data_IF_088214372920
#
_entry.id   IF_088214372920
#
_cell.length_a   1.000
_cell.length_b   1.000
_cell.length_c   1.000
_cell.angle_alpha   90.00
_cell.angle_beta   90.00
_cell.angle_gamma   90.00
#
_symmetry.space_group_name_H-M   'P 1'
#
loop_
_entity.id
_entity.type
_entity.pdbx_description
1 polymer ?
#
# COMPACT_ATOMS: atom_id res chain seq x y z
N UNK A 1 18.29 -0.46 65.09
CA UNK A 1 18.77 -0.70 63.81
C UNK A 1 18.37 0.15 62.73
N UNK A 2 18.69 1.04 61.96
CA UNK A 2 17.87 1.41 60.95
C UNK A 2 18.76 0.73 59.66
N UNK A 3 17.89 0.33 59.01
CA UNK A 3 18.61 -0.04 57.58
C UNK A 3 18.54 1.10 56.22
N UNK A 4 19.37 1.47 56.10
CA UNK A 4 19.55 2.28 55.00
C UNK A 4 19.01 1.99 53.81
N UNK A 5 18.39 2.24 52.88
CA UNK A 5 17.91 1.76 51.36
C UNK A 5 18.69 2.69 50.70
N UNK A 6 20.16 2.32 50.37
CA UNK A 6 20.68 3.04 49.35
C UNK A 6 19.53 2.90 47.36
N UNK A 7 19.24 3.54 47.12
CA UNK A 7 18.14 3.73 45.91
C UNK A 7 20.06 3.61 44.95
N UNK A 8 19.91 2.33 44.27
CA UNK A 8 20.67 2.10 43.09
C UNK A 8 19.83 2.90 42.36
N UNK A 9 20.22 4.28 42.03
CA UNK A 9 19.79 5.12 40.68
C UNK A 9 21.05 3.92 39.50
N UNK A 10 20.23 3.15 38.53
CA UNK A 10 20.51 2.49 38.10
C UNK A 10 20.29 3.15 36.42
N UNK A 11 20.78 4.19 35.87
CA UNK A 11 20.52 5.00 34.74
C UNK A 11 20.09 4.18 33.64
N UNK A 12 18.62 3.82 33.57
CA UNK A 12 18.18 3.53 32.15
C UNK A 12 18.80 4.23 31.10
N UNK A 13 20.01 4.36 30.25
CA UNK A 13 20.04 4.73 29.05
C UNK A 13 19.07 4.20 27.95
N UNK A 14 18.24 4.65 27.47
CA UNK A 14 17.08 4.37 26.24
C UNK A 14 18.05 4.24 25.67
N UNK A 15 17.72 3.46 24.55
CA UNK A 15 18.55 3.02 23.38
C UNK A 15 18.04 3.98 22.21
N UNK A 16 19.56 4.38 21.28
CA UNK A 16 19.40 5.17 20.55
C UNK A 16 18.43 5.48 19.77
N UNK A 17 17.76 6.80 19.93
CA UNK A 17 16.10 7.05 19.19
C UNK A 17 16.65 6.50 17.39
N UNK A 18 16.09 4.99 17.09
CA UNK A 18 16.51 4.84 15.33
C UNK A 18 15.92 5.93 14.69
N UNK A 19 17.14 6.59 14.35
CA UNK A 19 16.57 8.09 12.62
C UNK A 19 15.50 7.57 12.04
N UNK A 20 14.81 7.78 11.45
CA UNK A 20 13.94 7.09 10.58
C UNK A 20 14.07 7.49 9.13
N UNK A 21 14.75 6.15 8.51
CA UNK A 21 15.16 6.38 7.59
C UNK A 21 14.01 6.72 6.82
N UNK A 22 15.04 7.41 5.82
CA UNK A 22 13.96 8.43 4.85
C UNK A 22 13.34 7.23 3.98
N UNK A 23 11.82 7.22 4.03
CA UNK A 23 10.97 6.39 3.40
C UNK A 23 11.15 6.40 1.90
N UNK A 24 11.28 5.98 0.92
CA UNK A 24 10.97 6.07 -0.62
C UNK A 24 9.44 6.66 -0.72
N UNK A 25 9.48 8.46 -0.86
CA UNK A 25 8.17 8.82 -0.95
C UNK A 25 7.14 8.13 -1.64
N UNK A 26 6.61 7.36 -1.54
CA UNK A 26 5.28 6.57 -2.06
C UNK A 26 4.44 7.07 -2.33
N UNK A 27 3.59 7.13 -4.11
CA UNK A 27 2.38 7.82 -4.31
C UNK A 27 1.40 6.96 -4.12
N UNK A 28 -0.06 7.13 -4.03
CA UNK A 28 -1.25 6.53 -4.08
C UNK A 28 -1.76 6.85 -5.30
N UNK A 29 -1.96 5.58 -6.46
CA UNK A 29 -2.49 5.81 -7.56
C UNK A 29 -3.57 5.09 -7.34
N UNK A 30 -4.91 5.50 -8.07
CA UNK A 30 -6.14 5.19 -8.17
C UNK A 30 -6.13 4.48 -9.82
N UNK A 31 -6.37 3.52 -10.31
CA UNK A 31 -6.53 3.18 -11.73
C UNK A 31 -7.99 2.99 -11.78
N UNK A 32 -9.12 3.26 -12.89
CA UNK A 32 -10.48 2.75 -13.21
C UNK A 32 -10.69 2.57 -14.21
N UNK A 33 -10.77 1.33 -14.87
CA UNK A 33 -10.74 1.24 -16.32
C UNK A 33 -12.44 0.90 -16.57
N UNK A 34 -13.21 1.42 -17.19
CA UNK A 34 -15.10 1.44 -17.95
C UNK A 34 -15.08 0.88 -19.37
N UNK A 35 -15.47 -0.20 -19.75
CA UNK A 35 -15.70 -0.57 -21.23
C UNK A 35 -16.17 -2.23 -21.22
N UNK A 36 -16.15 -2.30 -22.36
CA UNK A 36 -16.63 -3.85 -22.48
C UNK A 36 -15.50 -4.76 -21.74
N UNK A 37 -16.31 -5.81 -21.09
CA UNK A 37 -15.31 -7.13 -20.35
C UNK A 37 -14.32 -7.83 -21.46
N UNK A 38 -14.34 -7.87 -22.63
CA UNK A 38 -13.38 -8.52 -23.10
C UNK A 38 -12.01 -7.03 -23.54
N UNK A 39 -12.57 -5.75 -23.60
CA UNK A 39 -11.43 -4.95 -23.71
C UNK A 39 -10.47 -4.68 -22.17
N UNK A 40 -11.35 -4.71 -21.09
CA UNK A 40 -10.91 -4.74 -19.76
C UNK A 40 -9.93 -5.69 -19.77
N UNK A 41 -10.81 -6.70 -20.26
CA UNK A 41 -9.52 -8.10 -19.90
C UNK A 41 -8.51 -8.02 -20.48
N UNK A 42 -8.34 -7.56 -21.95
CA UNK A 42 -7.13 -7.22 -23.04
C UNK A 42 -6.19 -6.45 -22.26
N UNK A 43 -6.62 -5.40 -22.03
CA UNK A 43 -6.08 -4.26 -20.80
C UNK A 43 -5.25 -4.67 -19.86
N UNK A 44 -6.03 -4.98 -18.80
CA UNK A 44 -5.46 -5.74 -17.72
C UNK A 44 -4.13 -6.73 -18.06
N UNK A 45 -4.47 -7.98 -19.15
CA UNK A 45 -3.56 -8.82 -19.35
C UNK A 45 -2.18 -7.65 -20.19
N UNK A 46 -2.18 -6.78 -20.70
CA UNK A 46 -1.55 -5.81 -21.42
C UNK A 46 -0.43 -5.32 -19.93
N UNK A 47 -1.18 -5.17 -18.96
CA UNK A 47 -0.40 -3.92 -18.15
C UNK A 47 0.12 -5.28 -17.21
N UNK A 48 -0.42 -6.34 -17.19
CA UNK A 48 0.48 -7.49 -16.44
C UNK A 48 1.29 -7.92 -16.86
N UNK A 49 1.54 -8.02 -18.36
CA UNK A 49 3.02 -8.45 -19.09
C UNK A 49 4.28 -7.18 -19.06
N UNK A 50 3.37 -6.32 -18.78
CA UNK A 50 4.36 -4.89 -18.33
C UNK A 50 4.50 -4.82 -16.90
N UNK A 51 4.40 -5.54 -16.59
CA UNK A 51 5.25 -5.47 -14.47
C UNK A 51 4.32 -4.61 -14.06
N UNK A 52 3.26 -3.67 -14.54
CA UNK A 52 2.97 -2.67 -14.15
C UNK A 52 1.59 -3.21 -13.23
N UNK A 53 0.95 -4.51 -13.02
CA UNK A 53 0.16 -5.18 -11.87
C UNK A 53 -0.24 -6.58 -12.25
N UNK A 54 -0.31 -7.36 -10.96
CA UNK A 54 -0.51 -8.70 -11.64
C UNK A 54 -2.22 -8.44 -11.82
N UNK A 55 -2.68 -9.59 -12.40
CA UNK A 55 -4.00 -9.67 -12.55
C UNK A 55 -5.13 -9.39 -11.68
N UNK A 56 -4.38 -10.55 -10.39
CA UNK A 56 -5.43 -10.64 -9.17
C UNK A 56 -5.23 -9.17 -8.41
N UNK A 57 -4.55 -8.22 -8.57
CA UNK A 57 -4.47 -7.17 -8.10
C UNK A 57 -5.74 -6.23 -8.55
N UNK A 58 -6.52 -6.74 -9.37
CA UNK A 58 -7.72 -5.63 -9.69
C UNK A 58 -8.64 -5.87 -8.74
N UNK A 59 -9.62 -5.18 -8.79
CA UNK A 59 -11.06 -5.60 -8.32
C UNK A 59 -12.06 -6.78 -8.98
N UNK A 60 -12.48 -7.02 -8.42
CA UNK A 60 -13.66 -8.46 -8.90
C UNK A 60 -14.64 -7.31 -9.64
N UNK A 61 -15.01 -8.27 -10.77
CA UNK A 61 -16.84 -8.22 -10.95
C UNK A 61 -17.44 -6.70 -10.87
N UNK A 62 -17.03 -5.35 -11.42
CA UNK A 62 -18.08 -4.25 -10.95
C UNK A 62 -18.96 -3.87 -12.21
N UNK A 63 -19.44 -2.93 -12.04
CA UNK A 63 -20.60 -2.07 -12.79
C UNK A 63 -20.66 -0.82 -12.39
N UNK A 64 -19.97 0.25 -13.05
CA UNK A 64 -20.52 1.54 -12.97
C UNK A 64 -21.12 2.42 -12.90
N UNK A 65 -21.81 2.88 -11.67
CA UNK A 65 -22.92 2.99 -11.46
C UNK A 65 -23.77 4.12 -12.41
N UNK A 66 -22.96 5.12 -12.99
CA UNK A 66 -23.11 6.38 -14.19
C UNK A 66 -23.51 5.67 -15.36
N UNK A 67 -22.60 4.97 -15.56
CA UNK A 67 -22.40 4.45 -17.02
C UNK A 67 -23.41 3.09 -17.95
N UNK A 68 -23.60 2.03 -16.25
CA UNK A 68 -24.04 1.22 -16.04
C UNK A 68 -23.14 -0.20 -17.25
N UNK A 69 -21.93 0.32 -17.25
CA UNK A 69 -20.70 -0.50 -17.98
C UNK A 69 -20.03 -1.31 -17.15
N UNK A 70 -19.16 -2.38 -17.53
CA UNK A 70 -18.44 -3.26 -16.53
C UNK A 70 -17.32 -2.26 -16.59
N UNK A 71 -17.05 -2.35 -15.20
CA UNK A 71 -15.60 -2.19 -14.30
C UNK A 71 -14.48 -2.67 -13.80
N UNK A 72 -13.30 -2.33 -13.69
CA UNK A 72 -12.58 -2.95 -13.03
C UNK A 72 -11.50 -1.42 -12.15
N UNK A 73 -10.97 -1.53 -11.17
CA UNK A 73 -10.13 -0.58 -10.32
C UNK A 73 -9.08 -1.24 -9.51
N UNK A 74 -8.13 -0.83 -9.69
CA UNK A 74 -6.94 -0.61 -9.37
C UNK A 74 -6.63 0.36 -8.00
N UNK A 75 -5.96 -0.44 -6.89
CA UNK A 75 -5.02 1.00 -5.96
C UNK A 75 -3.68 0.44 -5.69
N UNK A 76 -2.37 0.94 -5.98
CA UNK A 76 -1.03 0.92 -6.25
C UNK A 76 -0.75 1.72 -5.66
N UNK A 77 0.52 1.37 -5.00
CA UNK A 77 1.57 2.51 -4.26
C UNK A 77 2.90 2.94 -5.61
N UNK A 78 2.98 3.83 -6.24
CA UNK A 78 4.19 3.91 -6.93
C UNK A 78 5.85 5.00 -6.36
N UNK A 79 6.31 4.13 -6.34
CA UNK A 79 7.49 4.69 -5.73
C UNK A 79 8.01 5.92 -7.11
N UNK A 80 8.25 7.51 -6.52
CA UNK A 80 9.15 8.26 -7.13
C UNK A 80 10.42 7.86 -7.77
#
# INVERSE_FOLDING_TARGET
MMQEFIPSTETYTPPPASTPTPQPTREPVLITIIGSTFAIGLIIKILHRLGFAEVGAWSKPQIDPTSGKPMRVLKKWIRL
#
